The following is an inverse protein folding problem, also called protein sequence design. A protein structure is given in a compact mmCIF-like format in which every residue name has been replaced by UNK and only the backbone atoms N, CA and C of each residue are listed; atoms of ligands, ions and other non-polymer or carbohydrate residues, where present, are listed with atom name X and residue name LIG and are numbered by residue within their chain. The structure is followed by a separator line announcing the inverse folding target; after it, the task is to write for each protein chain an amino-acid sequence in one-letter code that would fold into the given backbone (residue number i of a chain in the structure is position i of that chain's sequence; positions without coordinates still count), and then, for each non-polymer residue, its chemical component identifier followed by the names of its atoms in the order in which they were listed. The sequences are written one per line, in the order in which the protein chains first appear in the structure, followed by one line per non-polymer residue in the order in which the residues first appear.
data_IF_371800205531
#
_entry.id   IF_371800205531
#
_cell.length_a   1.000
_cell.length_b   1.000
_cell.length_c   1.000
_cell.angle_alpha   90.00
_cell.angle_beta   90.00
_cell.angle_gamma   90.00
#
_symmetry.space_group_name_H-M   'P 1'
#
loop_
_entity.id
_entity.type
_entity.pdbx_description
1 polymer ?
#
# COMPACT_ATOMS: atom_id res chain seq x y z
N UNK A 1 8.24 29.36 -2.67
CA UNK A 1 7.24 27.99 -2.65
C UNK A 1 6.39 28.06 -3.36
N UNK A 2 6.42 27.60 -4.51
CA UNK A 2 4.96 27.46 -5.40
C UNK A 2 4.13 26.20 -4.92
N UNK A 3 2.88 27.14 -5.09
CA UNK A 3 1.50 26.03 -4.63
C UNK A 3 1.23 25.00 -5.69
N UNK A 4 1.96 24.90 -7.03
CA UNK A 4 1.49 24.06 -7.41
C UNK A 4 2.62 22.68 -7.46
N UNK A 5 3.63 22.69 -6.56
CA UNK A 5 4.10 21.31 -6.23
C UNK A 5 3.67 21.19 -4.56
N UNK A 6 3.26 22.01 -3.77
CA UNK A 6 2.41 21.33 -2.41
C UNK A 6 1.59 20.38 -2.83
N UNK A 7 0.35 20.12 -3.55
CA UNK A 7 -0.48 19.85 -4.12
C UNK A 7 -0.16 18.18 -4.75
N UNK A 8 1.31 17.97 -5.85
CA UNK A 8 1.94 16.85 -6.01
C UNK A 8 2.42 16.24 -4.62
N UNK A 9 2.99 17.17 -3.99
CA UNK A 9 3.23 15.97 -2.29
C UNK A 9 2.53 15.62 -1.66
N UNK A 10 1.61 16.41 -1.54
CA UNK A 10 0.57 16.22 -1.05
C UNK A 10 -0.62 14.74 -1.56
N UNK A 11 -1.17 14.83 -2.92
CA UNK A 11 -1.78 13.70 -3.49
C UNK A 11 -0.60 12.31 -3.51
N UNK A 12 0.75 12.69 -3.76
CA UNK A 12 1.68 11.24 -3.56
C UNK A 12 1.42 10.67 -2.46
N UNK A 13 1.62 11.72 -0.93
CA UNK A 13 1.20 11.20 0.53
C UNK A 13 0.51 10.54 0.56
N UNK A 14 -0.80 11.28 0.17
CA UNK A 14 -2.43 10.27 0.50
C UNK A 14 -2.32 9.27 -0.52
N UNK A 15 -1.90 8.91 -1.40
CA UNK A 15 -2.33 8.05 -2.70
C UNK A 15 -1.37 6.48 -1.72
N UNK A 16 -0.35 6.77 -1.27
CA UNK A 16 0.88 5.86 -0.17
C UNK A 16 -0.04 5.59 0.75
N UNK A 17 -0.71 6.53 1.63
CA UNK A 17 -1.33 6.45 2.47
C UNK A 17 -2.26 5.34 2.49
N UNK A 18 -3.72 5.80 1.76
CA UNK A 18 -4.58 4.99 1.10
C UNK A 18 -4.34 3.78 1.06
N UNK A 19 -3.07 3.39 0.12
CA UNK A 19 -3.01 1.84 -0.24
C UNK A 19 -2.16 1.35 0.93
N UNK A 20 -1.62 1.67 1.55
CA UNK A 20 -1.18 0.97 2.78
C UNK A 20 -2.18 0.57 3.80
N UNK A 21 -3.63 2.02 3.98
CA UNK A 21 -4.33 1.80 4.68
C UNK A 21 -5.43 0.67 4.06
N UNK A 22 -5.69 0.46 2.83
CA UNK A 22 -6.25 -0.52 2.10
C UNK A 22 -5.89 -1.64 2.17
N UNK A 23 -4.67 -2.14 2.37
CA UNK A 23 -3.82 -2.98 2.93
C UNK A 23 -4.11 -3.88 4.33
N UNK A 24 -4.18 -2.85 5.34
CA UNK A 24 -4.57 -3.00 6.42
C UNK A 24 -6.12 -3.65 6.71
N UNK A 25 -7.08 -2.54 6.05
CA UNK A 25 -8.56 -2.83 6.42
C UNK A 25 -8.87 -4.36 5.13
N UNK A 26 -8.73 -4.38 4.23
CA UNK A 26 -8.99 -5.21 3.61
C UNK A 26 -8.76 -6.22 3.99
N UNK A 27 -7.32 -6.96 4.43
CA UNK A 27 -7.62 -8.35 5.20
C UNK A 27 -8.08 -8.31 6.65
N UNK A 28 -8.06 -7.20 7.52
CA UNK A 28 -8.87 -7.37 8.69
C UNK A 28 -10.48 -7.54 8.18
N UNK A 29 -11.11 -6.84 7.39
CA UNK A 29 -12.27 -7.29 7.11
C UNK A 29 -12.63 -8.43 6.93
N UNK A 30 -11.97 -9.13 5.64
CA UNK A 30 -12.05 -10.78 5.37
C UNK A 30 -11.67 -11.24 6.41
N UNK A 31 -10.34 -11.51 7.36
CA UNK A 31 -10.94 -11.73 8.63
C UNK A 31 -12.14 -12.18 9.67
N UNK A 32 -12.17 -10.83 9.76
CA UNK A 32 -13.92 -10.89 10.74
C UNK A 32 -14.82 -11.12 10.63
N UNK A 33 -15.05 -11.49 8.85
CA UNK A 33 -16.30 -12.17 7.76
C UNK A 33 -15.90 -13.20 7.99
N UNK A 34 -14.67 -14.10 7.56
CA UNK A 34 -13.92 -15.45 7.52
C UNK A 34 -14.19 -16.16 8.79
N UNK A 35 -13.62 -15.41 9.99
CA UNK A 35 -13.44 -15.88 10.89
C UNK A 35 -14.82 -15.98 11.73
N UNK A 36 -15.40 -15.01 11.60
CA UNK A 36 -16.76 -15.30 12.41
C UNK A 36 -17.76 -16.34 11.75
N UNK A 37 -17.83 -16.70 10.69
CA UNK A 37 -18.35 -17.67 9.67
C UNK A 37 -17.96 -19.37 9.75
N UNK A 38 -16.96 -19.45 10.23
CA UNK A 38 -16.35 -20.76 10.31
C UNK A 38 -16.29 -20.73 11.75
N UNK A 39 -16.35 -20.01 12.81
CA UNK A 39 -16.76 -20.35 14.25
C UNK A 39 -17.79 -20.58 14.25
N UNK A 40 -18.87 -19.91 13.57
CA UNK A 40 -20.31 -20.12 13.53
C UNK A 40 -20.67 -21.62 13.23
N UNK A 41 -20.21 -22.14 11.96
CA UNK A 41 -19.97 -23.46 10.92
C UNK A 41 -19.47 -24.68 11.96
N UNK A 42 -18.63 -24.15 12.69
CA UNK A 42 -17.92 -25.40 13.77
C UNK A 42 -18.04 -25.78 15.04
N UNK A 43 -18.85 -24.74 15.90
CA UNK A 43 -19.61 -23.93 17.25
C UNK A 43 -18.32 -24.61 18.14
N UNK A 44 -16.90 -24.30 17.37
CA UNK A 44 -15.81 -24.13 18.57
C UNK A 44 -15.35 -22.80 18.77
N UNK A 45 -14.59 -22.53 20.35
CA UNK A 45 -14.22 -21.28 20.54
C UNK A 45 -13.55 -20.69 19.78
N UNK A 46 -13.25 -19.26 19.86
CA UNK A 46 -12.81 -18.33 18.83
C UNK A 46 -11.28 -18.64 18.73
N UNK A 47 -10.73 -19.79 18.11
CA UNK A 47 -9.62 -20.39 17.22
C UNK A 47 -9.37 -20.28 15.82
N UNK A 48 -10.32 -20.27 15.27
CA UNK A 48 -10.31 -19.67 13.87
C UNK A 48 -10.53 -18.71 13.48
N UNK A 49 -11.08 -17.58 14.32
CA UNK A 49 -10.71 -15.78 14.23
C UNK A 49 -9.65 -16.09 14.61
N UNK A 50 -8.69 -16.12 15.61
CA UNK A 50 -7.59 -16.20 15.60
C UNK A 50 -6.38 -16.41 14.95
N UNK A 51 -6.62 -17.76 14.19
CA UNK A 51 -5.92 -18.35 13.38
C UNK A 51 -5.94 -17.35 11.65
N UNK A 52 -7.01 -16.61 11.25
CA UNK A 52 -7.26 -16.16 10.73
C UNK A 52 -7.16 -14.64 10.66
N UNK A 53 -6.93 -14.19 11.57
CA UNK A 53 -6.37 -12.56 11.83
C UNK A 53 -4.66 -12.63 11.91
N UNK A 54 -4.34 -13.41 12.59
CA UNK A 54 -2.78 -13.83 12.60
C UNK A 54 -2.43 -14.02 10.89
N UNK A 55 -3.37 -14.49 9.98
CA UNK A 55 -2.86 -14.55 8.72
C UNK A 55 -3.23 -13.58 7.95
N UNK A 56 -4.39 -12.82 8.29
CA UNK A 56 -4.50 -11.51 7.82
C UNK A 56 -3.21 -10.60 8.24
N UNK A 57 -2.83 -10.27 9.14
CA UNK A 57 -1.92 -9.92 9.62
C UNK A 57 -1.24 -9.91 8.65
N UNK A 58 -0.25 -11.03 8.39
CA UNK A 58 0.95 -11.62 7.51
C UNK A 58 0.51 -11.18 6.15
N UNK A 59 -0.39 -11.28 5.83
CA UNK A 59 -0.81 -11.12 4.23
C UNK A 59 -0.57 -9.34 4.20
N UNK A 60 -1.03 -8.66 5.21
CA UNK A 60 -1.09 -7.05 5.25
C UNK A 60 0.33 -6.73 5.20
N UNK A 61 1.09 -7.30 6.00
CA UNK A 61 2.36 -7.04 6.15
C UNK A 61 3.31 -7.14 4.91
N UNK A 62 3.16 -8.36 4.22
CA UNK A 62 3.56 -8.47 2.99
C UNK A 62 2.98 -7.47 1.63
N UNK A 63 1.63 -7.39 1.83
CA UNK A 63 0.86 -6.46 0.85
C UNK A 63 1.54 -5.05 0.85
N UNK A 64 1.66 -4.48 2.19
CA UNK A 64 2.39 -3.05 2.39
C UNK A 64 3.69 -2.78 1.81
N UNK A 65 4.57 -4.22 2.48
CA UNK A 65 5.98 -4.26 1.99
C UNK A 65 6.60 -4.24 0.30
N UNK A 66 5.53 -4.94 0.05
CA UNK A 66 5.46 -4.91 -1.82
C UNK A 66 5.22 -3.92 -2.44
N UNK A 67 4.13 -3.00 -1.78
CA UNK A 67 3.79 -1.81 -2.39
C UNK A 67 4.34 -0.85 -1.99
N UNK A 68 5.26 -0.55 -1.11
CA UNK A 68 6.10 -0.14 -0.50
C UNK A 68 7.73 0.33 -1.68
N UNK A 69 7.75 -1.15 -2.22
CA UNK A 69 8.87 -1.21 -2.95
C UNK A 69 8.62 -0.88 -4.32
N UNK A 70 7.29 -1.31 -4.74
CA UNK A 70 7.16 -0.89 -5.88
C UNK A 70 7.06 0.36 -6.10
N UNK A 71 6.43 1.33 -4.80
CA UNK A 71 6.45 3.05 -5.06
C UNK A 71 7.88 3.65 -5.03
N UNK A 72 8.92 2.76 -4.16
CA UNK A 72 10.37 3.50 -4.40
C UNK A 72 11.03 3.38 -5.40
N UNK A 73 10.44 1.89 -5.87
CA UNK A 73 11.23 1.56 -7.82
C UNK A 73 10.48 3.06 -8.64
N UNK A 74 9.29 3.39 -8.50
CA UNK A 74 8.58 4.33 -9.44
C UNK A 74 9.01 5.49 -9.22
N UNK A 75 9.42 5.76 -8.14
CA UNK A 75 10.05 7.30 -7.84
C UNK A 75 11.00 7.59 -8.52
N UNK A 76 12.49 6.52 -8.15
CA UNK A 76 13.35 6.81 -8.63
C UNK A 76 13.50 6.39 -10.20
N UNK A 77 12.86 5.36 -10.66
CA UNK A 77 12.54 6.04 -12.20
C UNK A 77 12.20 7.48 -12.86
N UNK A 78 11.00 7.56 -11.92
CA UNK A 78 10.61 9.21 -12.47
C UNK A 78 11.57 10.40 -12.47
N UNK A 79 12.72 10.17 -11.39
CA UNK A 79 13.49 10.99 -10.92
C UNK A 79 14.82 11.10 -11.99
N UNK A 80 14.96 9.21 -11.94
CA UNK A 80 15.87 8.94 -13.47
C UNK A 80 15.72 9.99 -14.83
N UNK A 81 14.52 9.68 -14.90
CA UNK A 81 13.89 10.02 -16.17
C UNK A 81 13.61 11.70 -16.52
N UNK A 82 13.31 12.39 -15.28
CA UNK A 82 13.21 14.07 -15.22
C UNK A 82 15.01 14.58 -15.47
N UNK A 83 15.82 13.69 -14.76
CA UNK A 83 16.95 14.32 -14.87
C UNK A 83 17.71 13.83 -16.57
N UNK A 84 17.32 13.05 -17.02
CA UNK A 84 17.72 12.91 -18.68
C UNK A 84 17.15 13.80 -19.69
N UNK A 85 15.73 14.11 -19.07
CA UNK A 85 15.19 15.43 -19.83
C UNK A 85 15.72 17.06 -19.49
N UNK A 86 15.88 16.79 -19.02
CA UNK A 86 16.96 18.16 -18.30
C UNK A 86 17.94 18.07 -19.26
N UNK A 87 18.82 17.29 -19.44
CA UNK A 87 19.76 17.11 -19.77
C UNK A 87 19.76 17.05 -21.47
N UNK A 88 18.89 16.50 -22.08
CA UNK A 88 18.48 16.69 -23.43
C UNK A 88 18.20 17.90 -24.05
N UNK A 89 17.12 18.82 -23.26
CA UNK A 89 16.81 20.24 -23.64
C UNK A 89 18.19 20.82 -23.67
N UNK A 90 18.85 21.04 -22.71
CA UNK A 90 20.06 21.70 -22.40
C UNK A 90 21.20 21.56 -23.65
N UNK A 91 20.63 20.40 -24.42
CA UNK A 91 21.70 19.99 -25.15
C UNK A 91 21.18 20.42 -26.86
N UNK A 92 20.31 21.29 -26.57
CA UNK A 92 19.14 21.11 -27.77
C UNK A 92 19.01 23.44 -28.18
N UNK A 93 19.74 24.06 -27.14
CA UNK A 93 19.94 24.92 -26.78
C UNK A 93 21.44 25.46 -27.66
#
# INVERSE_FOLDING_TARGET
MDKNNQNYWLQLGLKIFAESAGWIAAPIIGALYLGQWLDNKYNTAPLFFLGITGLAFVMSSIGIGLTGMKYMKLIEKEEALRKSRDKQQDKKI
#
